data_IF_125894638289
#
_entry.id   IF_125894638289
#
_cell.length_a   1.000
_cell.length_b   1.000
_cell.length_c   1.000
_cell.angle_alpha   90.00
_cell.angle_beta   90.00
_cell.angle_gamma   90.00
#
_symmetry.space_group_name_H-M   'P 1'
#
loop_
_entity.id
_entity.type
_entity.pdbx_description
1 polymer ?
#
# COMPACT_ATOMS: atom_id res chain seq x y z
N UNK A 1 8.92 22.45 -14.76
CA UNK A 1 7.99 22.14 -13.17
C UNK A 1 6.77 22.39 -13.46
N UNK A 2 5.61 23.30 -14.27
CA UNK A 2 4.38 23.25 -14.38
C UNK A 2 3.92 22.16 -15.05
N UNK A 3 4.34 21.24 -15.99
CA UNK A 3 4.06 20.50 -16.90
C UNK A 3 3.74 19.10 -16.45
N UNK A 4 5.39 18.75 -15.51
CA UNK A 4 5.67 17.71 -14.95
C UNK A 4 4.19 17.74 -13.85
N UNK A 5 3.91 18.52 -13.07
CA UNK A 5 3.47 18.33 -11.63
C UNK A 5 1.81 18.00 -12.51
N UNK A 6 1.22 18.77 -13.44
CA UNK A 6 0.05 18.44 -13.96
C UNK A 6 -0.26 17.08 -13.99
N UNK A 7 0.64 16.53 -14.90
CA UNK A 7 0.68 14.93 -15.17
C UNK A 7 0.83 14.39 -13.94
N UNK A 8 1.46 14.68 -12.82
CA UNK A 8 1.48 13.47 -11.80
C UNK A 8 -0.09 13.58 -11.21
N UNK A 9 -0.48 14.92 -11.31
CA UNK A 9 -1.39 15.14 -10.31
C UNK A 9 -2.77 14.42 -11.16
N UNK A 10 -2.66 14.37 -12.25
CA UNK A 10 -3.63 13.53 -13.24
C UNK A 10 -3.58 11.75 -13.17
N UNK A 11 -2.11 11.02 -12.86
CA UNK A 11 -1.84 10.08 -12.77
C UNK A 11 -2.28 9.48 -11.21
N UNK A 12 -2.12 10.51 -10.28
CA UNK A 12 -2.53 10.28 -8.56
C UNK A 12 -3.90 10.24 -8.22
N UNK A 13 -5.11 10.82 -9.41
CA UNK A 13 -6.26 11.32 -9.31
C UNK A 13 -6.83 9.44 -10.07
N UNK A 14 -6.44 8.94 -11.15
CA UNK A 14 -6.73 8.27 -11.95
C UNK A 14 -6.40 6.69 -10.95
N UNK A 15 -5.13 6.59 -10.43
CA UNK A 15 -4.58 6.08 -9.16
C UNK A 15 -6.15 5.90 -7.78
N UNK A 16 -6.26 7.07 -7.36
CA UNK A 16 -7.48 7.09 -6.06
C UNK A 16 -8.79 6.37 -7.02
N UNK A 17 -8.85 6.73 -8.14
CA UNK A 17 -10.52 6.41 -8.54
C UNK A 17 -10.16 5.04 -8.97
N UNK A 18 -9.02 4.24 -9.39
CA UNK A 18 -8.80 3.03 -9.33
C UNK A 18 -9.13 2.34 -7.94
N UNK A 19 -8.48 2.59 -6.90
CA UNK A 19 -8.43 1.91 -5.90
C UNK A 19 -10.17 2.60 -5.16
N UNK A 20 -10.54 3.69 -5.48
CA UNK A 20 -12.13 3.93 -4.89
C UNK A 20 -13.27 2.29 -5.81
N UNK A 21 -13.00 2.13 -6.79
CA UNK A 21 -13.82 1.63 -7.82
C UNK A 21 -14.00 -0.03 -7.21
N UNK A 22 -12.46 -0.40 -6.52
CA UNK A 22 -12.35 -1.73 -6.17
C UNK A 22 -11.89 -1.90 -4.80
N UNK A 23 -12.17 -0.72 -4.00
CA UNK A 23 -12.15 -0.92 -2.45
C UNK A 23 -12.54 -2.40 -1.69
N UNK A 24 -13.78 -2.58 -1.87
CA UNK A 24 -14.01 -3.80 -1.02
C UNK A 24 -13.59 -5.55 -2.14
N UNK A 25 -12.90 -5.44 -2.97
CA UNK A 25 -12.09 -6.37 -3.94
C UNK A 25 -10.72 -6.71 -3.17
N UNK A 26 -10.26 -5.07 -3.21
CA UNK A 26 -8.97 -4.82 -2.42
C UNK A 26 -9.47 -5.44 -0.99
N UNK A 27 -10.07 -4.89 -0.19
CA UNK A 27 -10.10 -5.24 1.18
C UNK A 27 -10.14 -6.80 1.31
N UNK A 28 -11.36 -7.51 0.26
CA UNK A 28 -11.60 -8.80 0.39
C UNK A 28 -10.35 -9.82 0.38
N UNK A 29 -9.79 -9.12 -1.04
CA UNK A 29 -8.81 -10.42 -1.34
C UNK A 29 -7.18 -10.03 -1.41
N UNK A 30 -6.90 -8.58 -1.35
CA UNK A 30 -5.30 -8.13 -1.39
C UNK A 30 -5.19 -7.79 -0.31
N UNK A 31 -5.89 -7.27 0.77
CA UNK A 31 -5.34 -6.68 2.22
C UNK A 31 -4.87 -7.53 3.22
N UNK A 32 -5.71 -8.79 3.56
CA UNK A 32 -5.73 -9.89 3.99
C UNK A 32 -3.75 -10.33 3.67
N UNK A 33 -3.43 -10.48 2.59
CA UNK A 33 -2.12 -10.46 2.08
C UNK A 33 -1.05 -9.97 2.67
N UNK A 34 -1.20 -8.51 3.07
CA UNK A 34 -0.41 -7.28 3.22
C UNK A 34 -0.24 -7.19 4.25
N UNK A 35 -1.70 -7.12 4.94
CA UNK A 35 -1.96 -6.64 6.37
C UNK A 35 -0.69 -7.38 7.45
N UNK A 36 -0.25 -8.50 7.67
CA UNK A 36 0.42 -9.13 8.01
C UNK A 36 1.84 -8.53 8.54
N UNK A 37 2.32 -7.74 7.43
CA UNK A 37 3.62 -7.16 7.46
C UNK A 37 3.40 -5.58 8.05
N UNK A 38 2.27 -5.57 7.56
CA UNK A 38 2.07 -4.23 8.55
C UNK A 38 1.94 -4.04 9.72
N UNK A 39 1.50 -4.80 10.49
CA UNK A 39 0.83 -5.37 11.64
C UNK A 39 2.31 -5.98 12.61
N UNK A 40 3.63 -6.63 11.73
CA UNK A 40 5.00 -6.67 12.10
C UNK A 40 5.49 -5.40 12.17
N UNK A 41 5.05 -4.08 11.28
CA UNK A 41 6.06 -3.35 10.90
C UNK A 41 5.42 -2.25 12.44
N UNK A 42 4.02 -2.09 12.87
CA UNK A 42 3.63 -2.11 13.80
C UNK A 42 3.79 -2.46 15.39
N UNK A 43 4.90 -3.47 15.42
CA UNK A 43 5.06 -4.04 16.71
C UNK A 43 6.37 -3.57 16.72
N UNK A 44 7.03 -2.76 16.02
CA UNK A 44 8.37 -2.14 16.10
C UNK A 44 8.63 -0.46 16.25
N UNK A 45 7.21 -0.58 16.15
CA UNK A 45 7.13 1.31 16.48
C UNK A 45 7.00 1.48 17.88
N UNK A 46 7.71 2.42 18.52
CA UNK A 46 7.67 2.97 20.24
C UNK A 46 5.85 3.14 20.55
N UNK A 47 4.81 2.47 19.70
CA UNK A 47 3.43 2.82 20.39
C UNK A 47 3.28 2.09 22.34
N UNK A 48 2.68 2.77 22.76
CA UNK A 48 2.16 2.55 24.44
C UNK A 48 0.73 2.95 24.74
N UNK A 49 0.41 2.76 25.74
CA UNK A 49 -0.57 2.90 26.20
C UNK A 49 -0.63 4.79 26.79
N UNK A 50 0.37 5.18 26.96
CA UNK A 50 0.72 6.81 26.99
C UNK A 50 0.93 7.53 25.39
N UNK A 51 1.06 6.50 24.12
CA UNK A 51 0.80 7.62 23.55
C UNK A 51 -0.21 8.06 23.10
N UNK A 52 -0.41 9.16 22.61
CA UNK A 52 -1.61 10.30 22.66
C UNK A 52 -1.91 10.69 21.32
N UNK A 53 -1.15 10.90 20.11
CA UNK A 53 -1.42 10.93 19.11
C UNK A 53 -0.46 10.10 17.43
N UNK A 54 -1.22 9.32 16.99
CA UNK A 54 -0.98 8.37 15.37
C UNK A 54 -1.71 8.75 14.32
N UNK A 55 -0.81 8.73 13.36
CA UNK A 55 -1.43 8.95 11.48
C UNK A 55 -0.95 8.03 11.24
N UNK A 56 -2.04 6.82 10.50
CA UNK A 56 -1.83 6.06 9.34
C UNK A 56 -2.02 6.73 7.90
N UNK A 57 -0.78 6.82 7.37
CA UNK A 57 -0.76 7.63 5.93
C UNK A 57 -0.98 6.71 5.00
N UNK A 58 -2.28 6.45 4.19
CA UNK A 58 -2.68 5.55 3.00
C UNK A 58 -3.31 4.81 3.81
N UNK A 59 -4.16 5.06 4.78
CA UNK A 59 -4.99 4.04 5.36
C UNK A 59 -5.87 3.16 4.73
N UNK A 60 -6.09 3.50 3.81
CA UNK A 60 -7.13 2.72 2.84
C UNK A 60 -7.82 2.04 3.13
N UNK A 61 -8.76 0.97 3.30
CA UNK A 61 -9.94 0.29 3.89
C UNK A 61 -9.60 0.24 5.52
N UNK A 62 -8.78 0.78 6.27
CA UNK A 62 -8.33 0.38 7.67
C UNK A 62 -7.98 -0.65 7.40
N UNK A 63 -7.43 -1.36 7.29
CA UNK A 63 -6.68 -2.67 7.38
C UNK A 63 -5.20 -2.80 8.78
N UNK A 64 -5.00 -1.39 9.22
CA UNK A 64 -3.99 -1.40 10.59
C UNK A 64 -4.32 -0.78 11.43
N UNK A 65 -5.45 -0.21 11.32
CA UNK A 65 -5.91 0.62 12.16
C UNK A 65 -6.38 -0.38 13.65
N UNK A 66 -6.76 -1.23 13.44
CA UNK A 66 -7.08 -2.49 14.77
C UNK A 66 -5.74 -2.51 15.61
N UNK A 67 -4.78 -3.20 14.72
CA UNK A 67 -3.61 -3.31 15.44
C UNK A 67 -2.61 -1.83 16.22
N UNK A 68 -2.91 -0.78 15.31
CA UNK A 68 -2.35 0.51 16.00
C UNK A 68 -3.65 0.51 17.51
N UNK A 69 -4.82 0.44 16.99
CA UNK A 69 -5.64 0.57 18.11
C UNK A 69 -5.41 -0.22 19.83
N UNK A 70 -4.74 -1.80 19.04
CA UNK A 70 -4.17 -2.58 19.89
C UNK A 70 -3.39 -2.39 21.10
N UNK A 71 -2.21 -1.32 20.70
CA UNK A 71 -0.66 -1.06 20.30
C UNK A 71 -0.72 0.33 21.06
N UNK A 72 -1.52 1.12 21.12
CA UNK A 72 -1.76 2.57 21.52
C UNK A 72 -3.46 2.85 21.81
N UNK A 73 -3.44 2.39 23.01
CA UNK A 73 -5.35 2.28 22.76
C UNK A 73 -5.74 3.56 23.85
N UNK A 74 -5.14 4.24 24.28
CA UNK A 74 -5.17 5.83 24.69
C UNK A 74 -5.55 7.16 23.37
N UNK A 75 -4.59 6.67 22.21
CA UNK A 75 -4.21 7.20 21.13
C UNK A 75 -5.38 7.69 20.31
N UNK A 76 -5.40 9.30 19.70
CA UNK A 76 -6.34 9.48 18.70
C UNK A 76 -5.68 9.51 17.40
N UNK A 77 -6.48 8.23 17.02
CA UNK A 77 -5.76 7.86 15.41
C UNK A 77 -6.48 8.63 14.66
N UNK A 78 -5.94 8.98 13.32
CA UNK A 78 -5.91 9.38 12.39
C UNK A 78 -6.12 8.82 11.34
N UNK A 79 -6.67 8.35 10.23
CA UNK A 79 -6.51 7.80 8.72
C UNK A 79 -6.21 9.03 7.59
N UNK A 80 -5.60 8.80 6.80
CA UNK A 80 -5.65 9.76 5.71
C UNK A 80 -5.40 8.99 4.40
N UNK A 81 -6.48 9.32 3.24
CA UNK A 81 -5.89 8.50 2.38
C UNK A 81 -6.79 9.77 1.21
N UNK A 82 -6.03 9.57 -0.11
CA UNK A 82 -6.73 10.25 -1.84
C UNK A 82 -8.05 9.63 -2.10
N UNK A 83 -8.07 7.90 -1.78
CA UNK A 83 -9.64 7.09 -2.55
C UNK A 83 -10.69 7.49 -1.61
N UNK A 84 -11.39 8.09 -1.81
CA UNK A 84 -12.95 8.35 -1.33
C UNK A 84 -13.50 7.13 -1.20
N UNK A 85 -13.27 5.81 -2.18
CA UNK A 85 -13.84 4.51 -1.50
C UNK A 85 -13.46 3.98 -0.92
N UNK A 86 -11.93 4.20 -0.76
CA UNK A 86 -11.71 3.20 0.47
C UNK A 86 -11.43 3.57 1.68
N UNK A 87 -11.61 5.07 1.64
CA UNK A 87 -11.95 5.67 3.37
C UNK A 87 -13.75 5.49 3.84
N UNK A 88 -14.67 5.97 2.72
CA UNK A 88 -15.96 5.02 2.61
C UNK A 88 -16.03 3.75 3.34
N UNK A 89 -15.25 3.08 3.03
CA UNK A 89 -15.35 1.38 3.24
C UNK A 89 -14.41 1.71 5.04
N UNK A 90 -13.26 2.24 5.11
CA UNK A 90 -12.89 2.16 6.31
C UNK A 90 -13.52 2.87 7.51
N UNK A 91 -14.77 4.33 7.06
CA UNK A 91 -15.74 4.41 7.98
C UNK A 91 -16.96 3.55 8.36
N UNK A 92 -17.25 2.69 7.49
CA UNK A 92 -18.50 1.45 7.80
C UNK A 92 -17.36 0.55 8.88
N UNK A 93 -16.09 0.27 8.82
CA UNK A 93 -15.59 -0.61 9.98
C UNK A 93 -14.97 -0.10 11.42
N UNK A 94 -14.66 1.49 11.10
CA UNK A 94 -14.11 2.04 12.44
C UNK A 94 -14.56 3.31 12.39
N UNK A 95 -14.40 3.48 13.65
CA UNK A 95 -14.95 5.10 14.77
C UNK A 95 -13.82 5.93 14.66
N UNK A 96 -12.62 5.74 13.79
CA UNK A 96 -11.76 6.91 13.80
C UNK A 96 -11.51 8.14 12.99
N UNK A 97 -11.53 9.28 13.41
CA UNK A 97 -11.00 10.44 12.41
C UNK A 97 -10.27 9.70 11.28
N UNK A 98 -11.38 10.29 9.70
CA UNK A 98 -10.68 9.98 8.34
C UNK A 98 -10.31 11.05 8.17
N UNK A 99 -9.20 11.47 7.03
CA UNK A 99 -9.78 12.10 6.31
C UNK A 99 -9.33 12.13 4.73
N UNK A 100 -10.10 13.02 3.66
CA UNK A 100 -9.45 12.83 2.30
C UNK A 100 -8.46 13.67 2.03
N UNK A 101 -7.15 13.64 2.37
CA UNK A 101 -6.07 13.89 1.76
C UNK A 101 -4.98 13.66 0.63
N UNK A 102 -4.30 14.28 0.42
CA UNK A 102 -2.70 14.04 -0.51
C UNK A 102 -2.03 13.82 0.28
N UNK A 103 -0.97 12.71 0.26
CA UNK A 103 -0.65 12.47 1.50
C UNK A 103 1.39 13.35 0.94
N UNK A 104 1.19 13.51 0.13
CA UNK A 104 2.17 14.82 -0.60
C UNK A 104 2.37 16.15 0.10
N UNK A 105 0.71 16.25 0.67
CA UNK A 105 0.64 17.82 1.05
C UNK A 105 -0.61 17.83 2.18
N UNK A 106 -0.25 17.19 3.42
CA UNK A 106 -0.97 17.10 4.60
C UNK A 106 -1.37 18.27 4.69
N UNK A 107 -2.60 18.76 5.19
CA UNK A 107 -3.16 19.71 5.90
C UNK A 107 -3.78 19.74 7.06
N UNK A 108 -2.10 19.26 7.87
CA UNK A 108 -2.20 18.88 9.22
C UNK A 108 -1.31 19.93 9.50
N UNK A 109 -1.29 19.90 11.09
CA UNK A 109 -0.29 20.98 11.62
C UNK A 109 0.60 20.45 11.83
N UNK A 110 1.90 21.26 12.01
CA UNK A 110 3.43 20.73 12.34
C UNK A 110 3.91 19.83 13.69
N UNK A 111 4.83 18.70 14.31
CA UNK A 111 4.30 18.47 15.54
C UNK A 111 3.54 18.25 16.41
N UNK A 112 2.40 17.38 15.88
CA UNK A 112 1.20 17.22 16.10
C UNK A 112 0.97 15.42 16.44
N UNK A 113 1.68 14.39 15.90
CA UNK A 113 1.72 13.10 16.09
C UNK A 113 3.54 12.69 16.81
N UNK A 114 3.35 11.27 17.68
CA UNK A 114 4.19 10.71 17.79
C UNK A 114 4.77 9.57 17.04
N UNK A 115 3.57 9.10 16.80
CA UNK A 115 4.01 7.76 15.44
C UNK A 115 3.10 8.03 14.08
N UNK A 116 3.59 7.91 12.99
CA UNK A 116 3.45 7.70 11.40
C UNK A 116 4.09 6.25 10.77
N UNK A 117 2.74 5.87 10.42
CA UNK A 117 2.64 4.25 9.88
C UNK A 117 2.42 4.64 8.39
N UNK A 118 3.27 4.08 7.30
CA UNK A 118 2.97 4.96 5.97
C UNK A 118 3.03 3.40 5.29
N UNK A 119 2.24 2.56 5.03
CA UNK A 119 2.22 1.15 5.04
C UNK A 119 1.96 0.77 3.47
N UNK A 120 2.65 0.65 2.63
CA UNK A 120 2.16 -0.26 1.05
C UNK A 120 2.28 1.04 0.23
N UNK A 121 2.66 2.64 0.16
CA UNK A 121 2.33 3.74 -0.24
C UNK A 121 3.06 4.70 -1.20
N UNK A 122 4.84 4.33 -0.67
CA UNK A 122 5.63 4.98 -1.57
C UNK A 122 6.05 4.86 -2.64
N UNK A 123 6.17 3.94 -3.14
CA UNK A 123 5.74 3.28 -4.11
C UNK A 123 4.44 3.56 -5.51
N UNK A 124 3.94 4.41 -4.93
CA UNK A 124 2.50 5.11 -5.60
C UNK A 124 3.13 6.30 -5.99
N UNK A 125 3.82 6.85 -5.39
CA UNK A 125 3.89 8.79 -5.36
C UNK A 125 4.96 8.80 -6.52
N UNK A 126 4.49 10.03 -7.03
CA UNK A 126 5.65 10.09 -7.79
C UNK A 126 6.67 11.52 -7.46
N UNK A 127 6.48 11.45 -6.28
CA UNK A 127 7.54 12.21 -5.35
C UNK A 127 8.01 11.84 -3.76
N UNK A 128 8.23 10.36 -3.29
CA UNK A 128 7.55 10.12 -2.24
C UNK A 128 8.87 11.00 -1.33
N UNK A 129 9.78 11.73 -1.40
CA UNK A 129 10.32 12.41 -0.92
C UNK A 129 9.37 13.56 -0.30
N UNK A 130 8.28 13.71 -1.09
CA UNK A 130 7.33 14.91 -0.51
C UNK A 130 6.47 14.81 0.91
N UNK A 131 6.24 12.82 0.49
CA UNK A 131 5.38 12.33 1.64
C UNK A 131 6.22 12.21 2.80
N UNK A 132 7.23 11.82 2.66
CA UNK A 132 8.45 11.52 3.79
C UNK A 132 8.35 12.97 4.20
N UNK A 133 8.74 13.98 3.83
CA UNK A 133 8.99 15.20 4.37
C UNK A 133 7.52 15.99 5.15
N UNK A 134 6.62 15.63 4.73
CA UNK A 134 5.37 15.68 4.74
C UNK A 134 5.15 15.20 6.69
N UNK A 135 5.55 13.78 6.52
CA UNK A 135 5.51 13.27 7.71
C UNK A 135 6.24 13.51 8.54
N UNK A 136 7.53 13.74 8.40
CA UNK A 136 8.63 14.41 9.30
C UNK A 136 8.24 15.99 9.66
N UNK A 137 7.07 16.86 9.19
CA UNK A 137 6.90 18.34 9.50
C UNK A 137 5.81 17.56 10.48
N UNK A 138 4.70 16.89 10.43
CA UNK A 138 3.69 16.52 11.26
C UNK A 138 4.28 16.06 12.50
N UNK A 139 4.96 14.98 12.73
CA UNK A 139 5.56 14.29 13.73
C UNK A 139 5.83 15.52 14.88
N UNK A 140 6.05 15.27 15.67
CA UNK A 140 6.35 15.58 16.93
C UNK A 140 8.50 15.69 16.78
N UNK A 141 9.24 16.47 17.62
CA UNK A 141 10.62 16.32 17.73
C UNK A 141 10.80 14.83 18.11
N UNK A 142 11.42 14.04 18.54
CA UNK A 142 12.09 12.41 18.78
C UNK A 142 10.58 11.70 18.07
N UNK A 143 9.51 12.18 17.57
CA UNK A 143 8.07 11.20 17.11
C UNK A 143 9.28 10.11 16.06
N UNK A 144 8.52 8.99 15.91
CA UNK A 144 9.25 8.16 14.84
C UNK A 144 8.13 7.52 13.67
N UNK A 145 8.48 7.24 12.74
CA UNK A 145 7.89 6.60 11.35
C UNK A 145 8.27 5.43 10.99
N UNK A 146 7.40 4.40 11.17
CA UNK A 146 7.49 3.25 10.52
C UNK A 146 7.04 3.18 8.82
N UNK A 147 7.82 2.37 7.98
CA UNK A 147 7.11 2.41 6.30
C UNK A 147 7.75 0.81 6.19
N UNK A 148 6.54 0.11 5.58
CA UNK A 148 6.66 -0.71 4.28
C UNK A 148 6.59 -0.57 2.93
N UNK A 149 7.60 -1.56 2.04
CA UNK A 149 7.34 -1.56 0.70
C UNK A 149 7.55 -2.81 -0.01
N UNK A 150 7.66 -2.92 -0.62
CA UNK A 150 7.86 -3.85 -2.06
C UNK A 150 9.17 -4.24 -1.93
N UNK A 151 10.02 -5.44 -2.28
CA UNK A 151 11.24 -5.59 -2.60
C UNK A 151 10.41 -6.83 -3.91
N UNK A 152 11.37 -7.85 -4.09
CA UNK A 152 10.95 -8.85 -4.95
C UNK A 152 9.46 -9.36 -4.98
N UNK A 153 8.85 -10.19 -6.09
CA UNK A 153 7.39 -10.57 -5.96
C UNK A 153 7.52 -11.43 -6.95
N UNK A 154 7.17 -12.95 -6.34
CA UNK A 154 7.05 -13.83 -7.35
C UNK A 154 5.42 -14.08 -7.66
N UNK A 155 4.98 -13.85 -8.39
CA UNK A 155 3.33 -13.86 -8.68
C UNK A 155 3.26 -15.81 -9.15
N UNK A 156 1.84 -16.24 -8.54
CA UNK A 156 1.67 -17.81 -8.41
C UNK A 156 1.57 -18.01 -10.06
N UNK A 157 2.65 -19.35 -9.95
CA UNK A 157 2.50 -19.76 -11.10
C UNK A 157 1.14 -19.83 -12.35
N UNK A 158 -0.26 -19.97 -11.51
CA UNK A 158 -1.37 -19.87 -12.06
C UNK A 158 -1.54 -18.46 -12.85
N UNK A 159 -1.08 -16.96 -12.67
CA UNK A 159 -0.77 -16.32 -12.86
C UNK A 159 -0.24 -16.14 -14.34
N UNK A 160 0.58 -17.37 -14.93
CA UNK A 160 1.22 -17.14 -15.96
C UNK A 160 -0.09 -17.79 -17.19
N UNK A 161 -0.83 -18.61 -16.85
CA UNK A 161 -1.75 -19.10 -17.38
C UNK A 161 -3.18 -18.18 -17.49
N UNK A 162 -3.67 -17.04 -16.48
CA UNK A 162 -4.05 -15.99 -16.89
C UNK A 162 -3.19 -14.98 -18.09
N UNK A 163 -2.34 -14.76 -18.22
CA UNK A 163 -1.49 -13.83 -19.23
C UNK A 163 -1.77 -14.24 -19.97
N UNK A 164 -1.54 -15.36 -20.31
CA UNK A 164 -1.28 -16.26 -21.89
C UNK A 164 -2.83 -16.54 -22.44
N UNK A 165 -3.78 -16.70 -21.78
CA UNK A 165 -5.42 -16.59 -22.11
C UNK A 165 -5.52 -15.64 -22.41
N UNK A 166 -5.48 -14.07 -21.70
CA UNK A 166 -5.54 -12.67 -22.18
C UNK A 166 -4.73 -11.95 -22.88
N UNK A 167 -3.83 -12.89 -23.36
CA UNK A 167 -3.09 -12.21 -24.92
C UNK A 167 -3.74 -13.25 -25.82
N UNK A 168 -4.07 -14.10 -25.90
CA UNK A 168 -4.93 -15.11 -26.56
C UNK A 168 -6.07 -14.38 -27.38
N UNK A 169 -7.02 -14.34 -26.28
CA UNK A 169 -8.25 -13.60 -26.39
C UNK A 169 -7.72 -11.67 -26.99
N UNK A 170 -6.54 -12.00 -27.30
CA UNK A 170 -6.56 -10.59 -27.84
C UNK A 170 -6.98 -9.28 -26.72
N UNK A 171 -6.70 -9.48 -25.45
CA UNK A 171 -7.06 -8.32 -24.47
C UNK A 171 -5.92 -7.17 -24.09
N UNK A 172 -6.17 -6.17 -24.25
CA UNK A 172 -5.34 -5.04 -24.18
C UNK A 172 -5.52 -4.05 -23.00
N UNK A 173 -4.37 -3.66 -22.29
CA UNK A 173 -3.95 -2.69 -21.16
C UNK A 173 -4.50 -1.56 -21.25
N UNK A 174 -5.81 -1.08 -21.02
CA UNK A 174 -6.40 -0.34 -21.39
C UNK A 174 -6.22 0.84 -20.08
N UNK A 175 -5.91 2.15 -20.76
CA UNK A 175 -5.71 3.32 -19.46
C UNK A 175 -4.06 3.66 -19.68
N UNK A 176 -3.91 4.57 -18.86
CA UNK A 176 -3.18 4.82 -18.26
C UNK A 176 -1.89 4.26 -17.47
N UNK A 177 -0.99 3.78 -17.68
CA UNK A 177 0.21 3.21 -16.62
C UNK A 177 -0.01 3.67 -15.35
N UNK A 178 -0.52 2.88 -14.17
CA UNK A 178 -0.55 3.51 -12.84
C UNK A 178 1.19 3.76 -12.56
N UNK A 179 1.35 5.19 -11.49
CA UNK A 179 2.69 5.71 -11.39
C UNK A 179 2.86 3.96 -10.42
N UNK A 180 4.04 3.46 -11.21
CA UNK A 180 5.12 2.33 -10.49
C UNK A 180 6.17 2.82 -10.07
N UNK A 181 6.75 3.65 -8.97
CA UNK A 181 7.99 3.84 -8.75
C UNK A 181 8.20 2.93 -7.61
N UNK A 182 8.35 1.81 -7.91
CA UNK A 182 9.07 0.80 -7.10
C UNK A 182 10.67 1.30 -7.11
N UNK A 183 11.18 1.09 -7.85
CA UNK A 183 12.94 1.93 -8.02
C UNK A 183 12.80 3.30 -7.17
N UNK A 184 11.96 3.76 -6.36
CA UNK A 184 13.23 4.49 -5.71
C UNK A 184 13.37 3.90 -3.96
N UNK A 185 11.92 2.68 -3.65
CA UNK A 185 12.50 1.92 -2.56
C UNK A 185 12.69 0.25 -2.25
N UNK A 186 13.24 0.13 -3.71
CA UNK A 186 13.63 -1.33 -3.99
C UNK A 186 14.42 -2.27 -3.03
N UNK A 187 15.77 -1.31 -2.47
CA UNK A 187 16.43 -2.33 -1.18
C UNK A 187 16.64 -0.84 -0.16
N UNK A 188 17.46 -1.83 0.58
CA UNK A 188 17.76 -0.96 2.03
C UNK A 188 18.74 0.04 1.91
N UNK A 189 19.50 0.52 0.61
CA UNK A 189 19.99 1.52 0.98
C UNK A 189 19.36 2.34 0.07
N UNK A 190 18.29 2.62 -0.87
CA UNK A 190 17.62 3.29 -1.29
C UNK A 190 16.09 4.14 -0.62
N UNK A 191 15.94 2.95 0.66
CA UNK A 191 14.83 3.58 1.50
C UNK A 191 15.50 4.22 2.61
N UNK A 192 16.91 3.78 3.11
CA UNK A 192 17.98 4.91 4.06
C UNK A 192 18.20 5.66 3.45
N UNK A 193 18.13 6.40 2.43
CA UNK A 193 18.56 7.40 1.31
C UNK A 193 17.01 8.44 1.31
N UNK A 194 16.14 7.87 1.00
CA UNK A 194 14.82 8.64 0.81
C UNK A 194 14.49 8.86 2.62
N UNK A 195 15.10 8.32 3.43
CA UNK A 195 14.62 8.61 4.79
C UNK A 195 15.52 9.81 5.47
N UNK A 196 17.05 9.70 5.19
CA UNK A 196 18.15 10.54 5.42
C UNK A 196 17.93 11.69 4.73
N UNK A 197 17.04 12.06 3.56
CA UNK A 197 16.70 13.11 2.39
C UNK A 197 15.47 13.63 2.95
N UNK A 198 14.55 13.11 3.58
CA UNK A 198 13.44 13.92 4.73
C UNK A 198 13.97 14.52 6.06
N UNK A 199 15.06 13.89 6.34
CA UNK A 199 15.51 14.32 7.85
C UNK A 199 15.45 13.63 8.92
N UNK A 200 15.11 12.31 8.62
CA UNK A 200 14.85 11.14 9.98
C UNK A 200 16.29 11.25 10.11
N UNK A 201 16.75 10.37 11.77
CA UNK A 201 17.81 10.16 12.37
C UNK A 201 17.12 8.53 12.85
N UNK A 202 18.64 8.00 13.23
CA UNK A 202 18.48 6.50 13.45
C UNK A 202 17.38 5.36 12.92
N UNK A 203 17.74 5.57 12.15
CA UNK A 203 17.00 4.91 10.56
C UNK A 203 17.57 3.20 10.76
N UNK A 204 16.54 2.63 10.94
CA UNK A 204 16.90 1.19 10.84
C UNK A 204 15.65 0.61 9.89
N UNK A 205 16.90 -0.19 8.59
CA UNK A 205 15.89 -1.27 7.67
C UNK A 205 16.10 -2.22 7.43
N UNK A 206 15.08 -2.98 7.83
CA UNK A 206 14.87 -4.99 7.20
C UNK A 206 13.98 -5.49 6.30
N UNK A 207 14.27 -6.37 5.91
CA UNK A 207 13.43 -7.52 4.89
C UNK A 207 12.93 -8.77 5.65
N UNK A 208 11.64 -8.48 5.12
CA UNK A 208 11.05 -9.69 5.38
C UNK A 208 10.17 -10.41 4.48
N UNK A 209 9.61 -11.31 4.62
CA UNK A 209 8.80 -12.31 3.65
C UNK A 209 7.70 -12.36 3.68
N UNK A 210 6.56 -12.19 2.88
CA UNK A 210 5.36 -12.57 2.91
C UNK A 210 5.22 -14.04 1.83
N UNK A 211 4.11 -14.75 2.40
CA UNK A 211 3.95 -15.95 1.64
C UNK A 211 2.18 -15.78 2.03
N UNK A 212 1.55 -15.92 1.02
CA UNK A 212 0.28 -16.69 0.92
C UNK A 212 -0.20 -17.80 -0.33
N UNK A 213 -0.89 -18.35 0.15
CA UNK A 213 -1.57 -19.65 -0.45
C UNK A 213 -3.05 -19.15 -0.43
N UNK A 214 -3.23 -18.71 -2.08
CA UNK A 214 -4.79 -19.04 -2.71
C UNK A 214 -5.27 -19.98 -2.57
N UNK A 215 -6.57 -20.04 -1.87
CA UNK A 215 -7.21 -21.07 -2.69
C UNK A 215 -7.97 -20.34 -4.28
N UNK A 216 -8.32 -21.65 -4.93
CA UNK A 216 -7.87 -21.45 -6.45
C UNK A 216 -9.18 -20.52 -6.62
N UNK A 217 -10.50 -20.93 -6.29
CA UNK A 217 -11.57 -19.52 -6.64
C UNK A 217 -10.95 -17.69 -5.95
N UNK A 218 -10.65 -17.92 -4.80
CA UNK A 218 -9.84 -16.92 -4.71
C UNK A 218 -9.32 -16.02 -4.80
N UNK A 219 -8.01 -16.96 -5.93
CA UNK A 219 -7.19 -16.16 -6.86
C UNK A 219 -7.77 -16.07 -7.95
N UNK A 220 -8.87 -16.90 -8.71
CA UNK A 220 -9.95 -16.43 -9.66
C UNK A 220 -10.32 -15.10 -9.43
N UNK A 221 -11.29 -15.08 -8.09
CA UNK A 221 -11.84 -13.83 -7.73
C UNK A 221 -10.85 -12.77 -8.04
N UNK A 222 -9.51 -12.77 -7.62
CA UNK A 222 -8.40 -11.49 -7.41
C UNK A 222 -7.85 -11.39 -9.37
N UNK A 223 -7.67 -12.39 -9.61
CA UNK A 223 -7.54 -12.13 -11.35
C UNK A 223 -8.73 -11.22 -11.81
N UNK A 224 -9.87 -11.88 -11.65
CA UNK A 224 -11.46 -11.24 -11.94
C UNK A 224 -11.38 -10.17 -12.03
N UNK A 225 -11.45 -9.68 -10.94
CA UNK A 225 -11.92 -7.78 -9.76
C UNK A 225 -10.66 -7.28 -9.57
N UNK A 226 -9.47 -7.68 -9.52
CA UNK A 226 -8.19 -6.97 -9.22
C UNK A 226 -7.40 -6.78 -10.54
N UNK A 227 -6.30 -7.83 -10.62
CA UNK A 227 -5.25 -8.23 -11.18
C UNK A 227 -5.61 -8.25 -13.23
N UNK A 228 -6.33 -8.28 -13.31
CA UNK A 228 -6.71 -9.02 -14.60
C UNK A 228 -8.21 -8.03 -15.49
N UNK A 229 -8.14 -7.58 -14.21
CA UNK A 229 -9.67 -6.82 -14.74
C UNK A 229 -9.71 -5.57 -15.83
N UNK A 230 -8.51 -5.01 -15.87
CA UNK A 230 -8.98 -4.04 -17.36
C UNK A 230 -8.72 -4.95 -18.32
N UNK A 231 -7.77 -5.46 -18.64
CA UNK A 231 -7.40 -6.77 -19.45
C UNK A 231 -8.98 -7.54 -19.84
N UNK A 232 -9.79 -7.80 -19.06
CA UNK A 232 -10.83 -8.97 -19.09
C UNK A 232 -11.97 -7.46 -19.42
N UNK A 233 -11.69 -6.50 -19.41
CA UNK A 233 -13.05 -5.32 -19.93
C UNK A 233 -12.38 -4.62 -21.49
N UNK A 234 -11.53 -4.88 -22.02
CA UNK A 234 -11.16 -5.06 -23.15
C UNK A 234 -11.88 -5.90 -24.06
N UNK A 235 -12.22 -6.62 -23.65
CA UNK A 235 -12.81 -7.82 -24.57
C UNK A 235 -14.20 -7.70 -24.22
N UNK A 236 -14.70 -8.11 -25.64
CA UNK A 236 -16.09 -8.39 -25.99
C UNK A 236 -16.88 -9.47 -25.00
N UNK A 237 -18.41 -9.31 -25.04
CA UNK A 237 -18.51 -10.71 -23.93
C UNK A 237 -18.72 -11.84 -23.74
N UNK A 238 -18.46 -12.23 -25.86
CA UNK A 238 -18.46 -13.78 -25.98
C UNK A 238 -16.68 -14.14 -25.58
N UNK A 239 -16.00 -13.46 -26.10
CA UNK A 239 -14.68 -13.59 -25.98
C UNK A 239 -13.99 -13.57 -24.62
N UNK A 240 -14.44 -12.40 -23.61
CA UNK A 240 -14.27 -12.80 -22.26
C UNK A 240 -14.55 -13.93 -21.81
N UNK A 241 -15.94 -14.29 -21.83
CA UNK A 241 -16.40 -15.62 -21.46
C UNK A 241 -15.76 -16.44 -21.62
N UNK A 242 -15.30 -16.97 -23.20
CA UNK A 242 -14.40 -17.71 -23.63
C UNK A 242 -12.99 -17.89 -22.82
N UNK A 243 -12.35 -16.92 -22.92
CA UNK A 243 -11.53 -16.39 -21.73
C UNK A 243 -11.49 -17.02 -20.56
N UNK A 244 -12.40 -16.69 -20.13
CA UNK A 244 -12.45 -17.31 -18.56
C UNK A 244 -12.51 -18.94 -18.57
N UNK A 245 -13.51 -19.53 -19.69
CA UNK A 245 -13.76 -20.69 -19.84
C UNK A 245 -12.43 -21.35 -19.47
N UNK A 246 -11.51 -20.86 -20.50
CA UNK A 246 -10.19 -21.90 -20.76
C UNK A 246 -9.18 -21.32 -19.84
N UNK A 247 -9.15 -20.58 -18.96
CA UNK A 247 -8.60 -20.32 -17.42
C UNK A 247 -8.99 -21.23 -17.07
N UNK A 248 -10.47 -21.39 -16.48
CA UNK A 248 -10.46 -22.62 -15.22
C UNK A 248 -10.33 -24.10 -16.09
N UNK A 249 -10.54 -24.02 -17.04
CA UNK A 249 -9.80 -25.72 -18.04
C UNK A 249 -8.39 -25.80 -17.45
N UNK A 250 -7.83 -24.81 -17.94
CA UNK A 250 -5.97 -25.03 -17.74
C UNK A 250 -6.12 -25.36 -16.32
N UNK A 251 -6.86 -24.99 -15.68
CA UNK A 251 -6.67 -24.81 -13.93
C UNK A 251 -7.31 -25.74 -13.48
N UNK A 252 -7.54 -26.62 -13.83
CA UNK A 252 -8.75 -27.44 -13.37
C UNK A 252 -8.05 -28.28 -12.30
N UNK A 253 -6.52 -28.95 -12.56
CA UNK A 253 -5.88 -30.11 -12.18
C UNK A 253 -4.83 -29.42 -11.56
N UNK A 254 -4.46 -27.65 -11.33
CA UNK A 254 -3.52 -26.80 -10.89
C UNK A 254 -3.65 -27.19 -9.53
N UNK A 255 -2.23 -27.75 -8.72
CA UNK A 255 -2.22 -27.99 -7.14
C UNK A 255 -1.99 -26.58 -6.78
N UNK A 256 -2.06 -26.63 -4.95
CA UNK A 256 -1.81 -25.83 -4.61
C UNK A 256 -0.68 -25.08 -4.33
N UNK A 257 0.24 -25.52 -4.72
CA UNK A 257 1.74 -24.66 -5.14
C UNK A 257 1.45 -23.56 -6.71
N UNK A 258 1.05 -23.82 -7.05
CA UNK A 258 0.30 -23.40 -8.86
C UNK A 258 -0.42 -21.81 -7.81
N UNK A 259 -0.29 -21.24 -6.52
CA UNK A 259 -1.63 -20.75 -5.93
C UNK A 259 -0.73 -19.92 -5.46
N UNK A 260 0.53 -20.31 -4.89
CA UNK A 260 1.52 -19.64 -3.93
C UNK A 260 1.88 -18.13 -4.64
N UNK A 261 2.01 -17.04 -3.78
CA UNK A 261 2.18 -15.78 -4.02
C UNK A 261 3.37 -15.51 -2.74
N UNK A 262 4.64 -15.43 -3.29
CA UNK A 262 5.81 -15.41 -2.26
C UNK A 262 6.44 -13.94 -3.01
N UNK A 263 6.89 -12.77 -1.50
CA UNK A 263 6.93 -11.62 -2.06
C UNK A 263 8.28 -10.93 -0.87
N UNK A 264 8.96 -10.30 -0.97
CA UNK A 264 10.00 -9.86 -0.01
C UNK A 264 8.85 -8.16 -0.14
N UNK A 265 8.95 -7.56 1.38
CA UNK A 265 9.07 -6.77 1.53
C UNK A 265 10.45 -5.75 2.22
N UNK A 266 11.02 -4.64 2.11
CA UNK A 266 11.60 -3.89 2.56
C UNK A 266 10.61 -2.91 4.10
N UNK A 267 11.11 -3.44 5.44
CA UNK A 267 10.92 -2.21 6.26
C UNK A 267 11.70 -1.41 7.11
N UNK A 268 10.91 -0.40 7.25
CA UNK A 268 11.90 0.87 8.15
C UNK A 268 10.96 1.24 9.14
N UNK A 269 12.02 2.11 10.16
CA UNK A 269 11.61 2.49 11.24
C UNK A 269 13.06 3.94 11.42
N UNK A 270 12.72 4.64 11.60
CA UNK A 270 12.93 6.15 11.76
C UNK A 270 12.25 7.12 12.95
N UNK A 271 13.42 7.68 12.71
CA UNK A 271 13.04 8.78 14.30
C UNK A 271 13.09 10.57 13.47
N UNK A 272 12.07 11.38 14.04
CA UNK A 272 12.66 12.91 13.40
C UNK A 272 13.37 13.10 14.75
N UNK A 273 14.42 14.02 14.10
CA UNK A 273 15.59 14.76 15.20
C UNK A 273 14.95 15.40 16.27
N UNK A 274 15.15 15.46 17.36
CA UNK A 274 15.05 15.70 18.41
C UNK A 274 16.33 16.72 19.00
N UNK A 275 16.25 18.37 18.71
CA UNK A 275 16.94 19.38 18.96
C UNK A 275 17.58 18.90 20.79
N UNK A 276 16.26 18.52 21.05
CA UNK A 276 16.78 18.64 22.47
C UNK A 276 17.89 17.37 23.25
N UNK A 277 17.89 16.44 22.43
CA UNK A 277 19.09 15.39 22.40
C UNK A 277 20.05 15.74 22.16
N UNK A 278 20.75 16.77 21.51
CA UNK A 278 22.13 16.21 20.95
C UNK A 278 22.59 17.06 21.84
N UNK A 279 23.02 17.94 22.52
CA UNK A 279 23.36 19.13 23.26
C UNK A 279 24.11 18.60 24.98
N UNK A 280 24.06 16.57 24.67
CA UNK A 280 24.82 16.22 26.25
C UNK A 280 26.42 15.37 24.91
#
# INVERSE_FOLDING_TARGET
MKQVDLTADKQMAKLADRYSQRADAYDGLWSPIIRPAGERLIAHLPLCSTTKYVIDIGTGAGALLPAIERSAPSAVIVGVDRSQGMLRLAKKKHSIPLALMDVQKLALPANRFEVAVVAFVLFHLPFPERCLAEVNRVLQPGGAVGTVTWGSENEPLASATWDEELQEAGAQVIGLPAVDNRTCCDSSQKMTTLLEQAGFVTIKVWTESIEHRWRSEDHFDYQVRMNSRLRLQSLDVEDREACLRRVRDRLSDADDEHYVYRGEVFMATAFKADPRVGNQ
#
